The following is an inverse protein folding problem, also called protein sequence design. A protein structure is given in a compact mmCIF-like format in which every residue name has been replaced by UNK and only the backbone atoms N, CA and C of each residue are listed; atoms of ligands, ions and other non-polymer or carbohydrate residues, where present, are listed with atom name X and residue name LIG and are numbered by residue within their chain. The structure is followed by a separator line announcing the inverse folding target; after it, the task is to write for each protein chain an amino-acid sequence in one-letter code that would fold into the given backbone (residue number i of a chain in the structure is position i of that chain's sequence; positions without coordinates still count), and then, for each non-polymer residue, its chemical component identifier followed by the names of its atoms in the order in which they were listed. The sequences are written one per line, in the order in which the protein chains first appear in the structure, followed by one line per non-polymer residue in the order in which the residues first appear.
data_IF_659865948053
#
_entry.id   IF_659865948053
#
_cell.length_a   1.000
_cell.length_b   1.000
_cell.length_c   1.000
_cell.angle_alpha   90.00
_cell.angle_beta   90.00
_cell.angle_gamma   90.00
#
_symmetry.space_group_name_H-M   'P 1'
#
loop_
_entity.id
_entity.type
_entity.pdbx_description
1 polymer ?
#
# COMPACT_ATOMS: atom_id res chain seq x y z
N UNK A 1 23.01 -13.50 -14.01
CA UNK A 1 22.68 -12.41 -13.52
C UNK A 1 21.00 -12.26 -14.39
N UNK A 2 19.74 -11.73 -13.43
CA UNK A 2 18.75 -11.45 -14.34
C UNK A 2 19.65 -9.50 -14.70
N UNK A 3 18.40 -9.84 -15.95
CA UNK A 3 18.43 -8.38 -16.52
C UNK A 3 18.46 -7.10 -15.64
N UNK A 4 18.95 -6.09 -15.20
CA UNK A 4 18.52 -5.09 -13.92
C UNK A 4 17.25 -4.59 -14.75
N UNK A 5 17.14 -4.21 -16.06
CA UNK A 5 16.01 -3.50 -16.98
C UNK A 5 14.54 -4.53 -16.72
N UNK A 6 14.72 -5.58 -16.98
CA UNK A 6 13.88 -6.90 -16.31
C UNK A 6 13.37 -6.49 -15.23
N UNK A 7 14.35 -6.30 -14.06
CA UNK A 7 13.11 -6.25 -12.81
C UNK A 7 12.78 -4.68 -12.42
N UNK A 8 12.82 -4.08 -13.27
CA UNK A 8 12.72 -2.40 -12.77
C UNK A 8 11.42 -3.17 -13.42
N UNK A 9 11.26 -3.10 -14.58
CA UNK A 9 9.96 -2.99 -15.55
C UNK A 9 9.14 -3.87 -14.76
N UNK A 10 9.25 -5.01 -14.15
CA UNK A 10 8.51 -6.09 -13.37
C UNK A 10 7.91 -5.41 -11.71
N UNK A 11 8.95 -4.63 -11.14
CA UNK A 11 8.91 -3.90 -10.08
C UNK A 11 7.82 -2.71 -10.18
N UNK A 12 7.84 -1.61 -11.36
CA UNK A 12 7.01 -1.03 -11.61
C UNK A 12 5.67 -1.34 -12.00
N UNK A 13 5.82 -2.54 -12.42
CA UNK A 13 4.10 -3.18 -12.84
C UNK A 13 3.57 -3.39 -11.29
N UNK A 14 3.83 -4.22 -10.75
CA UNK A 14 3.73 -4.38 -9.28
C UNK A 14 3.47 -3.00 -8.22
N UNK A 15 3.89 -1.97 -8.81
CA UNK A 15 3.47 -1.10 -7.85
C UNK A 15 2.38 -0.52 -8.37
N UNK A 16 2.07 -0.51 -9.95
CA UNK A 16 1.14 0.53 -10.39
C UNK A 16 -0.21 0.12 -9.91
N UNK A 17 -0.45 -1.01 -9.25
CA UNK A 17 -2.17 -1.28 -8.51
C UNK A 17 -1.95 -0.04 -7.50
N UNK A 18 -0.46 -0.05 -6.22
CA UNK A 18 -0.67 0.37 -5.05
C UNK A 18 -0.73 1.48 -5.38
N UNK A 19 0.30 2.21 -6.37
CA UNK A 19 -0.21 3.76 -6.83
C UNK A 19 -1.59 4.22 -7.01
N UNK A 20 -2.28 3.60 -7.56
CA UNK A 20 -4.05 3.57 -8.01
C UNK A 20 -5.06 3.10 -6.75
N UNK A 21 -4.60 2.49 -6.15
CA UNK A 21 -5.69 1.71 -5.13
C UNK A 21 -5.15 1.88 -3.66
N UNK A 22 -4.21 2.79 -3.65
CA UNK A 22 -3.56 2.48 -2.26
C UNK A 22 -3.37 1.00 -1.36
N UNK A 23 -3.04 1.04 -0.32
CA UNK A 23 -2.81 -0.31 0.58
C UNK A 23 -3.64 -0.24 1.41
N UNK A 24 -4.85 -1.34 1.13
CA UNK A 24 -5.98 -1.26 1.97
C UNK A 24 -5.73 -1.66 3.16
N UNK A 25 -6.40 -1.55 4.28
CA UNK A 25 -6.35 -2.66 5.73
C UNK A 25 -7.45 -4.27 4.90
N UNK A 26 -6.44 -5.30 5.64
CA UNK A 26 -7.07 -6.42 5.52
C UNK A 26 -8.09 -7.27 6.53
N UNK A 27 -9.28 -7.00 6.60
CA UNK A 27 -10.01 -7.04 7.56
C UNK A 27 -11.20 -8.61 7.32
N UNK A 28 -11.04 -9.31 8.18
CA UNK A 28 -12.16 -10.26 7.77
C UNK A 28 -11.96 -11.19 6.56
N UNK A 29 -11.06 -10.68 5.63
CA UNK A 29 -10.64 -11.91 4.55
C UNK A 29 -10.91 -10.46 3.30
N UNK A 30 -11.13 -9.09 3.35
CA UNK A 30 -11.04 -8.07 2.55
C UNK A 30 -10.88 -7.10 2.95
N UNK A 31 -10.65 -6.57 1.35
CA UNK A 31 -9.42 -5.19 1.48
C UNK A 31 -10.32 -4.00 1.32
N UNK A 32 -10.23 -3.47 2.72
CA UNK A 32 -11.00 -2.16 3.12
C UNK A 32 -10.49 -0.99 3.04
N UNK A 33 -10.87 0.15 2.89
CA UNK A 33 -10.08 1.61 3.24
C UNK A 33 -10.52 1.84 5.08
N UNK A 34 -9.59 2.51 5.40
CA UNK A 34 -9.42 2.91 6.95
C UNK A 34 -11.05 3.56 7.04
N UNK A 35 -11.69 2.93 8.13
CA UNK A 35 -13.05 3.72 8.56
C UNK A 35 -13.23 4.76 8.61
N UNK A 36 -12.39 5.79 9.12
CA UNK A 36 -12.49 7.19 9.06
C UNK A 36 -12.01 7.89 8.08
N UNK A 37 -11.62 7.09 6.75
CA UNK A 37 -10.96 6.99 5.49
C UNK A 37 -9.38 8.18 5.71
N UNK A 38 -8.55 7.71 6.78
CA UNK A 38 -7.61 8.58 7.22
C UNK A 38 -6.86 7.54 6.09
N UNK A 39 -5.48 8.14 5.87
CA UNK A 39 -4.33 7.85 4.99
C UNK A 39 -3.21 8.05 5.37
N UNK A 40 -1.57 7.45 4.99
CA UNK A 40 -0.34 8.08 4.94
C UNK A 40 0.56 7.92 4.17
N UNK A 41 1.20 8.49 3.45
CA UNK A 41 2.28 7.99 2.59
C UNK A 41 3.20 7.43 3.25
N UNK A 42 3.59 6.13 1.83
CA UNK A 42 5.15 5.49 2.62
C UNK A 42 5.56 5.47 1.31
N UNK A 43 6.85 6.51 1.80
CA UNK A 43 8.46 6.82 1.12
C UNK A 43 9.12 5.73 0.85
N UNK A 44 9.24 5.48 -0.20
CA UNK A 44 10.72 5.09 -0.88
C UNK A 44 12.19 5.68 0.15
N UNK A 45 12.65 4.43 1.00
CA UNK A 45 13.89 4.78 1.57
C UNK A 45 15.13 5.41 0.36
N UNK A 46 15.22 4.86 -0.51
CA UNK A 46 15.89 5.09 -1.51
C UNK A 46 16.59 6.53 -1.83
N UNK A 47 15.08 7.24 -2.52
CA UNK A 47 15.05 8.90 -2.82
C UNK A 47 13.85 9.33 -2.14
N UNK A 48 13.42 9.21 -1.32
CA UNK A 48 11.86 9.57 -0.19
C UNK A 48 11.01 9.37 -1.16
N UNK A 49 10.62 9.20 -2.38
CA UNK A 49 9.45 9.30 -3.26
C UNK A 49 8.31 8.82 -2.85
N UNK A 50 7.26 9.21 -2.70
CA UNK A 50 6.09 8.37 -2.36
C UNK A 50 6.09 7.06 -2.92
N UNK A 51 5.33 5.86 -2.25
CA UNK A 51 5.52 4.74 -2.78
C UNK A 51 3.94 4.94 -3.15
N UNK A 52 2.98 4.51 -2.08
CA UNK A 52 1.74 4.70 -2.32
C UNK A 52 0.89 5.47 -0.90
N UNK A 53 -0.50 5.46 -1.28
CA UNK A 53 -1.16 5.68 0.29
C UNK A 53 -1.44 4.30 0.72
N UNK A 54 -1.20 4.34 2.02
CA UNK A 54 -1.81 3.32 3.01
C UNK A 54 -2.78 3.59 3.79
N UNK A 55 -4.19 2.88 3.98
CA UNK A 55 -4.90 3.12 4.69
C UNK A 55 -4.39 3.28 6.46
N UNK A 56 -4.90 3.84 7.11
CA UNK A 56 -4.69 4.36 8.78
C UNK A 56 -5.58 3.80 9.37
N UNK A 57 -5.29 2.52 10.27
CA UNK A 57 -5.70 2.00 10.58
C UNK A 57 -6.38 2.59 12.33
N UNK A 58 -7.73 3.38 12.67
CA UNK A 58 -7.70 3.67 13.78
C UNK A 58 -8.40 2.11 14.83
N UNK A 59 -8.59 3.00 15.65
CA UNK A 59 -9.12 1.71 16.92
C UNK A 59 -10.61 1.77 16.80
N UNK A 60 -11.40 2.02 15.68
CA UNK A 60 -12.11 1.20 15.17
C UNK A 60 -11.72 -0.04 14.23
N UNK A 61 -11.14 0.26 13.77
CA UNK A 61 -10.52 -0.35 12.37
C UNK A 61 -9.96 -2.06 12.86
N UNK A 62 -9.08 -1.40 13.82
CA UNK A 62 -8.55 -2.62 15.10
C UNK A 62 -9.48 -3.46 15.60
N UNK A 63 -10.86 -3.26 16.17
CA UNK A 63 -11.99 -3.50 16.77
C UNK A 63 -13.23 -4.33 15.98
N UNK A 64 -12.74 -4.27 14.55
CA UNK A 64 -13.25 -4.73 13.80
C UNK A 64 -12.42 -6.32 12.86
N UNK A 65 -11.31 -6.41 13.81
CA UNK A 65 -10.45 -6.85 13.32
C UNK A 65 -10.06 -7.92 14.31
N UNK A 66 -10.48 -8.12 15.25
CA UNK A 66 -10.20 -8.55 16.67
C UNK A 66 -11.51 -9.91 16.24
#
# INVERSE_FOLDING_TARGET
MSDLQGNLNKAEAYMDRFRRDGVLNQIGGEAVPALDGATFETLSPVDLKPLASVARGGAADIDRAA
#
